data_IF_536192982657
#
_entry.id   IF_536192982657
#
_cell.length_a   1.000
_cell.length_b   1.000
_cell.length_c   1.000
_cell.angle_alpha   90.00
_cell.angle_beta   90.00
_cell.angle_gamma   90.00
#
_symmetry.space_group_name_H-M   'P 1'
#
loop_
_entity.id
_entity.type
_entity.pdbx_description
1 polymer ?
#
# COMPACT_ATOMS: atom_id res chain seq x y z
N UNK A 1 -25.28 20.80 -14.02
CA UNK A 1 -25.29 19.40 -13.01
C UNK A 1 -24.14 18.68 -12.94
N UNK A 2 -23.35 18.78 -11.73
CA UNK A 2 -22.15 17.91 -11.58
C UNK A 2 -22.19 16.06 -11.94
N UNK A 3 -21.58 15.83 -13.55
CA UNK A 3 -21.54 14.61 -13.88
C UNK A 3 -20.21 13.80 -13.12
N UNK A 4 -20.46 13.96 -12.02
CA UNK A 4 -19.41 13.35 -11.11
C UNK A 4 -20.29 11.92 -10.20
N UNK A 5 -19.26 11.16 -10.45
CA UNK A 5 -19.58 9.82 -9.35
C UNK A 5 -19.18 10.48 -8.17
N UNK A 6 -19.95 9.80 -6.90
CA UNK A 6 -19.63 10.47 -5.28
C UNK A 6 -18.19 10.08 -4.87
N UNK A 7 -17.37 9.24 -5.50
CA UNK A 7 -16.30 8.74 -5.54
C UNK A 7 -15.31 10.22 -5.86
N UNK A 8 -15.25 10.57 -6.81
CA UNK A 8 -14.57 11.40 -7.89
C UNK A 8 -15.10 12.94 -7.11
N UNK A 9 -15.68 13.33 -6.54
CA UNK A 9 -16.50 14.31 -6.03
C UNK A 9 -15.29 14.15 -4.63
N UNK A 10 -15.75 13.49 -3.62
CA UNK A 10 -15.30 13.27 -2.55
C UNK A 10 -13.64 13.02 -2.53
N UNK A 11 -13.11 12.59 -4.31
CA UNK A 11 -11.23 12.50 -3.62
C UNK A 11 -11.05 14.06 -4.33
N UNK A 12 -11.74 14.91 -4.99
CA UNK A 12 -11.30 15.88 -5.45
C UNK A 12 -11.11 17.06 -4.15
N UNK A 13 -11.86 16.73 -3.60
CA UNK A 13 -12.30 17.32 -1.90
C UNK A 13 -10.93 17.03 -1.18
N UNK A 14 -10.97 15.81 -0.67
CA UNK A 14 -9.88 15.27 -0.04
C UNK A 14 -8.65 15.77 -0.69
N UNK A 15 -8.20 15.85 -1.58
CA UNK A 15 -7.02 16.88 -2.51
C UNK A 15 -7.05 17.74 -2.23
N UNK A 16 -8.36 18.53 -2.04
CA UNK A 16 -7.80 20.00 -2.28
C UNK A 16 -7.62 20.47 -1.05
N UNK A 17 -7.92 19.36 -0.18
CA UNK A 17 -7.62 19.66 1.49
C UNK A 17 -6.39 19.07 2.05
N UNK A 18 -5.98 18.54 1.10
CA UNK A 18 -4.41 17.92 1.36
C UNK A 18 -4.60 16.60 2.24
N UNK A 19 -5.63 16.01 2.15
CA UNK A 19 -5.67 14.89 2.93
C UNK A 19 -5.94 13.72 1.96
N UNK A 20 -5.29 12.65 3.00
CA UNK A 20 -5.20 11.47 1.87
C UNK A 20 -5.94 10.20 2.59
N UNK A 21 -5.90 8.95 1.69
CA UNK A 21 -6.72 7.74 2.41
C UNK A 21 -5.70 6.61 2.26
N UNK A 22 -5.77 5.96 3.37
CA UNK A 22 -5.41 4.62 3.51
C UNK A 22 -6.08 3.46 4.16
N UNK A 23 -5.69 2.08 3.41
CA UNK A 23 -6.85 1.30 3.91
C UNK A 23 -5.79 0.36 4.83
N UNK A 24 -6.70 -0.01 5.91
CA UNK A 24 -6.03 -0.93 6.81
C UNK A 24 -6.70 -2.16 6.98
N UNK A 25 -6.74 -3.32 6.80
CA UNK A 25 -6.76 -4.56 7.03
C UNK A 25 -7.52 -5.22 8.12
N UNK A 26 -8.12 -5.81 8.80
CA UNK A 26 -8.52 -6.07 10.01
C UNK A 26 -7.79 -7.64 10.05
N UNK A 27 -7.88 -7.60 11.23
CA UNK A 27 -6.91 -8.98 12.03
C UNK A 27 -7.44 -10.44 11.51
N UNK A 28 -9.29 -10.09 10.73
CA UNK A 28 -10.19 -11.61 10.00
C UNK A 28 -9.58 -11.72 9.07
N UNK A 29 -8.84 -10.79 8.46
CA UNK A 29 -8.53 -11.18 6.77
C UNK A 29 -9.80 -10.89 5.65
N UNK A 30 -10.87 -9.99 6.68
CA UNK A 30 -11.70 -10.27 5.24
C UNK A 30 -12.39 -8.13 5.02
N UNK A 31 -12.16 -7.85 6.20
CA UNK A 31 -12.39 -6.27 6.72
C UNK A 31 -11.25 -5.27 6.33
N UNK A 32 -11.85 -4.35 5.79
CA UNK A 32 -11.33 -3.16 5.40
C UNK A 32 -11.87 -2.26 5.64
N UNK A 33 -10.76 -0.83 6.23
CA UNK A 33 -11.11 0.23 6.34
C UNK A 33 -10.36 1.48 6.39
N UNK A 34 -11.21 2.16 5.19
CA UNK A 34 -10.73 3.34 4.54
C UNK A 34 -10.39 4.42 5.86
N UNK A 35 -8.89 4.94 6.02
CA UNK A 35 -8.62 5.46 7.01
C UNK A 35 -7.94 7.37 6.38
N UNK A 36 -9.14 8.48 6.52
CA UNK A 36 -9.03 9.24 5.99
C UNK A 36 -7.76 10.10 6.93
N UNK A 37 -6.70 10.94 6.52
CA UNK A 37 -5.83 11.89 7.48
C UNK A 37 -4.90 13.07 6.71
N UNK A 38 -4.70 13.73 6.88
CA UNK A 38 -3.85 15.11 7.32
C UNK A 38 -2.55 14.45 7.55
N UNK A 39 -2.24 13.90 8.50
CA UNK A 39 -0.88 13.39 9.09
C UNK A 39 -0.65 11.58 8.56
N UNK A 40 0.67 11.34 7.52
CA UNK A 40 0.72 10.01 7.37
C UNK A 40 1.92 9.78 8.82
N UNK A 41 2.82 10.00 9.18
CA UNK A 41 3.09 9.75 10.61
C UNK A 41 2.67 9.00 11.75
N UNK A 42 1.57 9.33 11.63
CA UNK A 42 0.04 9.24 12.72
C UNK A 42 0.32 7.33 12.83
N UNK A 43 0.49 6.83 11.23
CA UNK A 43 0.64 5.39 11.64
C UNK A 43 1.32 4.65 11.91
N UNK A 44 1.09 3.34 11.99
CA UNK A 44 1.94 2.59 13.12
C UNK A 44 3.03 1.80 11.55
N UNK A 45 4.22 1.70 11.75
CA UNK A 45 5.03 1.25 11.51
C UNK A 45 5.00 0.42 11.24
N UNK A 46 5.36 -0.52 9.93
CA UNK A 46 5.18 -1.86 9.05
C UNK A 46 6.34 -2.79 10.11
N UNK A 47 5.64 -4.37 10.44
CA UNK A 47 6.34 -4.98 10.87
C UNK A 47 6.69 -5.83 9.49
N UNK A 48 8.23 -6.09 9.44
CA UNK A 48 9.30 -5.61 9.54
C UNK A 48 9.31 -4.28 9.21
N UNK A 49 9.90 -3.55 10.22
CA UNK A 49 10.31 -1.97 9.79
C UNK A 49 11.51 -1.82 8.59
N UNK A 50 12.17 -2.65 8.95
CA UNK A 50 13.46 -2.51 8.05
C UNK A 50 13.54 -3.76 7.02
N UNK A 51 13.18 -3.19 5.74
CA UNK A 51 13.58 -4.97 5.30
C UNK A 51 15.01 -5.26 4.76
N UNK A 52 15.33 -6.38 4.14
CA UNK A 52 16.78 -6.61 3.77
C UNK A 52 16.44 -6.41 2.41
N UNK A 53 17.48 -5.56 1.62
CA UNK A 53 17.94 -5.50 0.10
C UNK A 53 18.55 -6.53 -0.08
N UNK A 54 18.27 -7.74 -1.22
CA UNK A 54 18.91 -8.78 -1.64
C UNK A 54 18.92 -8.92 -3.58
N UNK A 55 20.35 -8.86 -3.81
CA UNK A 55 20.67 -8.41 -4.89
C UNK A 55 20.65 -10.50 -5.42
N UNK A 56 19.74 -11.31 -5.97
CA UNK A 56 20.07 -12.91 -6.49
C UNK A 56 21.38 -12.19 -7.58
N UNK A 57 22.30 -13.90 -7.73
CA UNK A 57 23.53 -13.60 -8.26
C UNK A 57 23.20 -15.28 -9.11
N UNK A 58 23.50 -15.64 -9.78
CA UNK A 58 24.07 -16.86 -10.23
C UNK A 58 24.37 -18.26 -9.45
N UNK A 59 25.42 -17.22 -8.51
CA UNK A 59 26.26 -18.15 -7.90
C UNK A 59 25.62 -17.68 -6.19
N UNK A 60 24.56 -17.05 -5.74
CA UNK A 60 24.15 -17.16 -4.49
C UNK A 60 22.91 -18.15 -3.86
N UNK A 61 23.01 -18.24 -2.64
CA UNK A 61 22.37 -18.89 -1.83
C UNK A 61 21.13 -19.29 -2.69
N UNK A 62 20.89 -20.75 -1.85
CA UNK A 62 20.05 -21.65 -1.88
C UNK A 62 18.37 -21.21 -2.42
N UNK A 63 18.19 -20.39 -1.44
CA UNK A 63 16.80 -19.21 -1.38
C UNK A 63 16.38 -17.91 -2.44
N UNK A 64 17.21 -18.13 -3.85
CA UNK A 64 17.56 -17.28 -4.66
C UNK A 64 16.75 -17.46 -6.03
N UNK A 65 15.58 -17.43 -5.97
CA UNK A 65 14.91 -17.44 -7.54
C UNK A 65 15.71 -16.73 -8.34
N UNK A 66 16.49 -17.49 -9.41
CA UNK A 66 17.35 -17.13 -10.33
C UNK A 66 16.89 -17.23 -11.75
N UNK A 67 16.24 -17.75 -11.62
CA UNK A 67 15.49 -17.98 -13.30
C UNK A 67 13.81 -18.64 -13.38
N UNK A 68 13.49 -17.49 -14.21
CA UNK A 68 11.68 -18.10 -14.55
C UNK A 68 11.87 -18.25 -15.72
N UNK A 69 11.74 -20.21 -15.76
CA UNK A 69 11.95 -20.44 -17.04
C UNK A 69 10.30 -20.84 -17.10
N UNK A 70 9.47 -19.73 -18.43
CA UNK A 70 8.07 -20.69 -18.56
C UNK A 70 8.06 -21.96 -19.66
N UNK A 71 7.20 -22.71 -19.24
CA UNK A 71 7.26 -23.23 -20.27
C UNK A 71 6.03 -22.67 -21.14
#
# INVERSE_FOLDING_TARGET
MQYEDDWNFTHRMLEREGLFGCFEQASDGKSHTLVVTDNLDSFQPLSPQTVQFYRAGANSETDAVVQWSGC
#
